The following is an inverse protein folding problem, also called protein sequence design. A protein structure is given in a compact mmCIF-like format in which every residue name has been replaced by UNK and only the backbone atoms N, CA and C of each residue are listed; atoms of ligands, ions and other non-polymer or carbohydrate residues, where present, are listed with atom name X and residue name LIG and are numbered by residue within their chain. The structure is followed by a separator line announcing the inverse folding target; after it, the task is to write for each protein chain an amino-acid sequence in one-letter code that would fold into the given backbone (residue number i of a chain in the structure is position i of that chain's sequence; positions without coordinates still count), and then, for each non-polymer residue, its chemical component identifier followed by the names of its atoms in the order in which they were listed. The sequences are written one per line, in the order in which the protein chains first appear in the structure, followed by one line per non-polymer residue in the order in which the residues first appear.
data_IF_209387784243
#
_entry.id   IF_209387784243
#
_cell.length_a   1.000
_cell.length_b   1.000
_cell.length_c   1.000
_cell.angle_alpha   90.00
_cell.angle_beta   90.00
_cell.angle_gamma   90.00
#
_symmetry.space_group_name_H-M   'P 1'
#
loop_
_entity.id
_entity.type
_entity.pdbx_description
1 polymer ?
#
# COMPACT_ATOMS: atom_id res chain seq x y z
N UNK A 1 -35.32 31.32 -6.12
CA UNK A 1 -34.61 31.01 -7.13
C UNK A 1 -33.92 29.40 -6.22
N UNK A 2 -33.65 28.42 -6.91
CA UNK A 2 -33.10 27.21 -6.65
C UNK A 2 -31.73 27.00 -5.52
N UNK A 3 -31.59 26.97 -4.43
CA UNK A 3 -30.25 26.85 -3.37
C UNK A 3 -29.53 25.88 -3.65
N UNK A 4 -29.90 24.40 -4.74
CA UNK A 4 -29.72 23.47 -5.09
C UNK A 4 -28.63 23.70 -6.40
N UNK A 5 -27.63 23.38 -6.61
CA UNK A 5 -26.69 23.60 -7.92
C UNK A 5 -26.04 22.00 -7.74
N UNK A 6 -26.25 21.93 -8.85
CA UNK A 6 -24.96 20.61 -9.56
C UNK A 6 -23.60 21.50 -9.86
N UNK A 7 -22.93 20.60 -8.87
CA UNK A 7 -21.21 20.94 -8.89
C UNK A 7 -20.68 20.57 -10.61
N UNK A 8 -19.74 21.10 -10.86
CA UNK A 8 -18.70 20.91 -11.71
C UNK A 8 -17.89 19.41 -11.75
N UNK A 9 -17.93 18.46 -12.48
CA UNK A 9 -17.07 17.81 -12.43
C UNK A 9 -15.53 18.00 -12.12
N UNK A 10 -15.06 18.96 -12.52
CA UNK A 10 -13.73 19.29 -11.36
C UNK A 10 -14.05 19.32 -10.12
N UNK A 11 -14.89 20.06 -9.06
CA UNK A 11 -14.88 20.75 -7.82
C UNK A 11 -15.58 18.78 -7.60
N UNK A 12 -16.42 18.26 -8.27
CA UNK A 12 -16.74 17.01 -7.37
C UNK A 12 -15.51 16.22 -7.45
N UNK A 13 -14.60 15.73 -8.49
CA UNK A 13 -13.54 15.27 -8.11
C UNK A 13 -12.35 15.59 -7.22
N UNK A 14 -12.32 17.25 -6.90
CA UNK A 14 -11.43 17.46 -5.94
C UNK A 14 -12.34 17.34 -4.36
N UNK A 15 -13.57 17.27 -4.54
CA UNK A 15 -14.13 16.79 -3.22
C UNK A 15 -13.93 15.18 -2.93
N UNK A 16 -14.25 14.43 -4.01
CA UNK A 16 -14.30 12.97 -3.44
C UNK A 16 -12.40 12.50 -3.59
N UNK A 17 -11.17 13.31 -4.39
CA UNK A 17 -10.57 12.92 -3.97
C UNK A 17 -9.77 12.95 -1.97
N UNK A 18 -10.38 14.17 -1.85
CA UNK A 18 -10.65 13.92 0.16
C UNK A 18 -10.87 12.99 0.30
N UNK A 19 -11.73 11.95 0.18
CA UNK A 19 -11.91 10.76 0.58
C UNK A 19 -10.93 9.87 0.84
N UNK A 20 -10.15 9.98 -0.29
CA UNK A 20 -9.13 8.79 -1.15
C UNK A 20 -7.22 9.28 -0.80
N UNK A 21 -7.20 10.56 -1.10
CA UNK A 21 -5.78 10.67 -0.89
C UNK A 21 -6.03 11.83 0.01
N UNK A 22 -5.56 11.78 1.41
CA UNK A 22 -5.22 12.13 2.42
C UNK A 22 -3.84 13.13 2.24
N UNK A 23 -2.83 12.05 2.33
CA UNK A 23 -1.37 12.49 2.23
C UNK A 23 -0.45 12.17 1.48
N UNK A 24 1.05 12.38 1.29
CA UNK A 24 2.09 11.71 0.07
C UNK A 24 1.62 10.15 0.16
N UNK A 25 1.56 9.74 1.97
CA UNK A 25 1.68 8.25 1.98
C UNK A 25 0.62 7.26 1.24
N UNK A 26 -0.48 7.90 0.44
CA UNK A 26 -2.26 7.63 0.25
C UNK A 26 -1.93 7.21 -0.96
N UNK A 27 -1.11 8.26 -1.82
CA UNK A 27 -0.96 8.19 -3.18
C UNK A 27 0.17 6.86 -3.58
N UNK A 28 1.17 7.40 -2.73
CA UNK A 28 2.18 5.56 -2.57
C UNK A 28 1.83 4.69 -2.43
N UNK A 29 0.65 4.51 -1.32
CA UNK A 29 -0.26 2.72 -1.35
C UNK A 29 -0.82 2.72 -2.41
N UNK A 30 -1.72 3.73 -2.99
CA UNK A 30 -2.54 3.09 -4.36
C UNK A 30 -1.71 2.83 -5.27
N UNK A 31 -0.74 4.03 -5.65
CA UNK A 31 0.05 3.28 -7.02
C UNK A 31 1.13 1.82 -6.41
N UNK A 32 1.44 1.76 -5.47
CA UNK A 32 2.23 0.53 -5.08
C UNK A 32 1.32 -0.63 -4.93
N UNK A 33 0.03 -0.66 -4.61
CA UNK A 33 -1.05 -1.39 -4.58
C UNK A 33 -1.51 -2.18 -6.18
N UNK A 34 -1.70 -0.98 -7.15
CA UNK A 34 -1.94 -0.98 -8.58
C UNK A 34 -0.88 -1.53 -8.98
N UNK A 35 0.56 -1.38 -8.96
CA UNK A 35 1.75 -2.30 -9.63
C UNK A 35 1.80 -3.41 -8.75
N UNK A 36 1.12 -3.91 -7.67
CA UNK A 36 1.51 -5.36 -7.21
C UNK A 36 0.00 -6.18 -8.03
N UNK A 37 -0.94 -5.11 -8.52
CA UNK A 37 -2.44 -5.79 -9.07
C UNK A 37 -1.83 -5.59 -10.81
N UNK A 38 -0.71 -5.12 -11.12
CA UNK A 38 -0.38 -5.52 -12.62
C UNK A 38 0.56 -6.33 -12.53
N UNK A 39 0.79 -7.50 -11.88
CA UNK A 39 1.82 -8.80 -11.37
C UNK A 39 3.27 -8.15 -11.58
N UNK A 40 3.68 -7.08 -11.14
CA UNK A 40 5.09 -6.64 -11.10
C UNK A 40 6.19 -7.36 -10.17
N UNK A 41 7.12 -7.61 -10.99
CA UNK A 41 8.20 -8.65 -9.85
C UNK A 41 9.14 -7.80 -9.48
N UNK A 42 9.27 -5.84 -10.00
CA UNK A 42 9.97 -5.13 -9.41
C UNK A 42 9.39 -3.91 -9.31
N UNK A 43 9.46 -3.16 -8.53
CA UNK A 43 8.96 -1.81 -8.14
C UNK A 43 9.71 -0.98 -7.21
N UNK A 44 9.91 0.19 -8.19
CA UNK A 44 10.88 1.37 -7.80
C UNK A 44 10.09 2.38 -6.96
N UNK A 45 10.42 3.40 -5.82
CA UNK A 45 9.61 4.32 -5.73
C UNK A 45 10.75 5.69 -5.15
N UNK A 46 10.45 6.56 -6.11
CA UNK A 46 11.00 7.50 -5.67
C UNK A 46 10.22 8.76 -4.92
N UNK A 47 11.60 9.37 -4.16
CA UNK A 47 10.70 10.58 -3.44
C UNK A 47 11.08 11.72 -3.19
N UNK A 48 10.74 12.80 -2.91
CA UNK A 48 11.49 13.90 -2.98
C UNK A 48 10.42 14.83 -1.74
N UNK A 49 11.56 15.49 -1.35
CA UNK A 49 10.72 15.96 0.31
C UNK A 49 9.44 15.59 1.23
N UNK A 50 9.92 13.94 1.03
CA UNK A 50 8.70 13.29 1.60
C UNK A 50 6.78 13.62 0.75
N UNK A 51 7.57 13.67 -0.69
CA UNK A 51 6.46 13.85 -1.80
C UNK A 51 5.85 15.04 -1.60
N UNK A 52 6.02 15.58 -0.53
CA UNK A 52 5.72 17.60 -1.22
C UNK A 52 6.01 17.65 -2.39
N UNK A 53 7.32 17.90 -3.03
CA UNK A 53 8.04 17.85 -4.33
C UNK A 53 7.56 16.98 -5.57
N UNK A 54 7.59 15.67 -5.18
CA UNK A 54 7.75 14.61 -6.00
C UNK A 54 7.62 13.48 -5.47
N UNK A 55 6.61 12.51 -5.97
CA UNK A 55 6.30 10.78 -5.51
C UNK A 55 6.67 10.07 -7.18
N UNK A 56 7.33 9.32 -7.23
CA UNK A 56 7.28 8.81 -8.54
C UNK A 56 6.99 7.05 -8.28
N UNK A 57 6.68 6.25 -8.94
CA UNK A 57 6.77 4.54 -8.53
C UNK A 57 6.65 4.22 -10.45
N UNK A 58 7.88 3.24 -10.19
CA UNK A 58 7.61 2.79 -11.63
C UNK A 58 7.26 1.17 -11.24
N UNK A 59 6.85 0.06 -12.07
CA UNK A 59 6.91 -0.91 -12.17
C UNK A 59 6.94 -1.73 -13.27
N UNK A 60 7.38 -2.93 -13.46
CA UNK A 60 7.99 -3.64 -14.92
C UNK A 60 6.40 -4.54 -14.77
N UNK A 61 5.47 -4.86 -14.33
CA UNK A 61 3.94 -5.17 -14.48
C UNK A 61 3.70 -5.25 -16.11
N UNK A 62 2.21 -6.02 -16.33
CA UNK A 62 2.08 -5.95 -17.64
C UNK A 62 1.84 -4.55 -18.45
N UNK A 63 1.67 -3.38 -17.58
CA UNK A 63 1.58 -2.25 -18.42
C UNK A 63 0.04 -1.76 -19.12
N UNK A 64 -0.29 -0.85 -19.73
CA UNK A 64 -1.45 -0.38 -20.19
C UNK A 64 -1.35 -0.33 -21.87
N UNK A 65 -2.38 -0.48 -23.06
CA UNK A 65 -2.03 -0.20 -24.00
C UNK A 65 -2.94 1.28 -23.96
N UNK A 66 -2.48 1.96 -25.00
CA UNK A 66 -2.94 3.72 -25.48
C UNK A 66 -4.39 3.99 -25.05
N UNK A 67 -5.64 3.14 -25.20
CA UNK A 67 -6.85 3.06 -24.83
C UNK A 67 -6.87 3.39 -23.33
N UNK A 68 -6.11 2.09 -22.81
CA UNK A 68 -6.41 1.47 -20.94
C UNK A 68 -5.48 2.87 -20.23
N UNK A 69 -4.80 3.41 -20.93
CA UNK A 69 -3.70 4.71 -20.22
C UNK A 69 -5.26 5.76 -20.47
N UNK A 70 -5.46 5.85 -21.27
CA UNK A 70 -6.95 6.88 -21.11
C UNK A 70 -7.75 6.93 -20.33
N UNK A 71 -8.43 5.55 -20.43
CA UNK A 71 -9.64 5.44 -19.36
C UNK A 71 -9.16 5.50 -17.87
N UNK A 72 -7.66 4.77 -17.46
CA UNK A 72 -7.30 4.75 -16.04
C UNK A 72 -7.51 5.67 -15.68
N UNK A 73 -8.01 7.08 -15.83
CA UNK A 73 -7.67 8.24 -15.60
C UNK A 73 -9.39 8.87 -15.29
N UNK A 74 -10.37 7.94 -16.15
CA UNK A 74 -11.43 7.80 -15.77
C UNK A 74 -12.18 7.76 -14.62
N UNK A 75 -13.01 8.42 -14.00
CA UNK A 75 -13.77 7.79 -12.62
C UNK A 75 -14.67 6.28 -12.94
N UNK A 76 -14.67 5.68 -12.35
CA UNK A 76 -15.37 4.30 -11.93
C UNK A 76 -15.12 3.08 -13.37
N UNK A 77 -13.44 3.90 -14.03
CA UNK A 77 -12.72 3.12 -14.96
C UNK A 77 -11.97 1.48 -14.54
N UNK A 78 -12.75 0.42 -14.67
CA UNK A 78 -11.49 -0.31 -13.81
C UNK A 78 -11.53 -1.89 -14.84
N UNK A 79 -10.37 -2.38 -14.45
CA UNK A 79 -10.17 -3.23 -14.81
C UNK A 79 -9.88 -5.21 -14.28
N UNK A 80 -10.88 -4.69 -12.76
CA UNK A 80 -10.48 -5.31 -11.27
C UNK A 80 -11.91 -6.17 -10.96
N UNK A 81 -13.02 -5.47 -11.19
CA UNK A 81 -14.82 -6.13 -11.18
C UNK A 81 -15.42 -5.58 -12.69
N UNK A 82 -16.31 -6.74 -12.92
CA UNK A 82 -17.01 -6.54 -14.11
C UNK A 82 -18.74 -6.79 -13.38
N UNK A 83 -18.80 -7.79 -12.67
CA UNK A 83 -19.94 -8.27 -11.99
C UNK A 83 -19.98 -8.02 -10.48
N UNK A 84 -21.25 -8.14 -9.58
CA UNK A 84 -21.63 -7.70 -8.36
C UNK A 84 -21.04 -8.85 -7.43
N UNK A 85 -20.87 -10.22 -8.62
CA UNK A 85 -20.25 -11.37 -8.00
C UNK A 85 -18.97 -11.35 -7.61
N UNK A 86 -17.93 -10.31 -8.20
CA UNK A 86 -16.65 -9.77 -8.33
C UNK A 86 -16.51 -9.13 -6.94
N UNK A 87 -17.44 -7.77 -6.76
CA UNK A 87 -17.34 -7.75 -6.17
C UNK A 87 -17.12 -8.57 -4.50
N UNK A 88 -18.01 -9.39 -4.36
CA UNK A 88 -18.37 -10.38 -2.73
C UNK A 88 -17.14 -11.03 -2.96
N UNK A 89 -16.12 -11.18 -4.21
CA UNK A 89 -14.73 -12.16 -3.80
C UNK A 89 -13.59 -11.36 -4.70
N UNK A 90 -13.45 -10.43 -3.61
CA UNK A 90 -11.92 -9.21 -4.08
C UNK A 90 -11.09 -9.79 -4.09
N UNK A 91 -10.11 -10.19 -4.96
CA UNK A 91 -9.16 -10.90 -4.81
C UNK A 91 -7.62 -9.67 -5.19
N UNK A 92 -8.78 -8.12 -5.72
CA UNK A 92 -6.99 -7.27 -5.84
C UNK A 92 -7.30 -6.18 -4.56
N UNK A 93 -6.07 -5.78 -4.44
CA UNK A 93 -5.68 -4.66 -3.04
C UNK A 93 -6.49 -3.26 -3.76
N UNK A 94 -6.89 -3.14 -5.02
CA UNK A 94 -8.03 -2.13 -5.47
C UNK A 94 -9.02 -2.54 -6.54
N UNK A 95 -9.65 -1.76 -6.54
CA UNK A 95 -11.08 -1.76 -7.11
C UNK A 95 -12.14 -0.89 -7.46
N UNK A 96 -12.05 0.32 -6.93
CA UNK A 96 -13.30 1.16 -6.97
C UNK A 96 -12.81 1.92 -8.36
N UNK A 97 -12.04 1.67 -9.42
CA UNK A 97 -11.35 3.26 -10.32
C UNK A 97 -11.31 4.42 -9.88
N UNK A 98 -11.22 4.91 -8.77
CA UNK A 98 -10.56 6.15 -8.19
C UNK A 98 -9.85 6.71 -8.09
N UNK A 99 -8.53 5.67 -7.51
CA UNK A 99 -7.42 6.55 -7.04
C UNK A 99 -6.72 7.45 -7.92
N UNK A 100 -6.16 6.73 -9.52
CA UNK A 100 -5.83 7.42 -10.55
C UNK A 100 -6.31 8.82 -10.88
N UNK A 101 -7.65 8.87 -10.54
CA UNK A 101 -8.56 9.84 -11.20
C UNK A 101 -8.40 11.08 -9.88
N UNK A 102 -8.12 11.02 -8.72
CA UNK A 102 -8.34 10.99 -7.21
C UNK A 102 -6.98 12.13 -7.45
N UNK A 103 -5.60 11.10 -7.68
CA UNK A 103 -4.04 11.53 -7.74
C UNK A 103 -4.44 12.59 -8.25
N UNK A 104 -4.54 12.41 -9.83
CA UNK A 104 -4.35 13.39 -11.00
C UNK A 104 -5.55 14.79 -10.62
N UNK A 105 -6.42 14.97 -10.16
CA UNK A 105 -7.24 16.00 -9.36
C UNK A 105 -6.70 17.31 -8.97
N UNK A 106 -5.99 16.39 -7.92
CA UNK A 106 -5.11 17.20 -7.24
C UNK A 106 -3.56 17.20 -6.93
N UNK A 107 -2.77 16.95 -8.03
CA UNK A 107 -1.33 17.09 -8.33
C UNK A 107 -1.37 17.31 -9.64
N UNK A 108 0.03 17.43 -10.35
CA UNK A 108 0.36 17.74 -11.96
C UNK A 108 1.14 16.11 -12.11
N UNK A 109 0.81 15.40 -12.80
CA UNK A 109 0.53 14.31 -12.55
C UNK A 109 0.97 14.11 -14.47
N UNK A 110 2.44 12.88 -14.52
CA UNK A 110 2.87 12.22 -15.53
C UNK A 110 2.29 10.30 -15.88
N UNK A 111 1.72 9.83 -16.67
CA UNK A 111 1.68 8.40 -16.31
C UNK A 111 2.17 8.04 -17.81
N UNK A 112 3.65 7.39 -17.50
CA UNK A 112 3.70 6.25 -18.50
C UNK A 112 3.84 5.37 -18.83
N UNK A 113 2.81 4.42 -20.12
CA UNK A 113 3.05 3.16 -19.80
C UNK A 113 3.01 2.19 -21.18
N UNK A 114 3.84 0.83 -21.20
CA UNK A 114 4.22 0.79 -22.05
C UNK A 114 4.03 -0.98 -21.97
N UNK A 115 3.05 -2.10 -22.60
CA UNK A 115 2.45 -3.02 -22.97
C UNK A 115 3.37 -3.57 -22.53
N UNK A 116 3.84 -5.25 -21.77
CA UNK A 116 3.99 -6.18 -21.82
C UNK A 116 4.60 -6.39 -23.31
N UNK A 117 5.47 -6.92 -23.68
CA UNK A 117 6.46 -7.33 -24.68
C UNK A 117 6.25 -6.20 -25.98
N UNK A 118 6.21 -4.90 -25.29
CA UNK A 118 5.99 -3.93 -26.36
C UNK A 118 7.11 -3.12 -26.04
N UNK A 119 7.76 -1.88 -27.07
CA UNK A 119 8.98 -0.65 -26.99
C UNK A 119 8.65 0.18 -26.96
N UNK A 120 7.29 0.11 -27.60
CA UNK A 120 6.10 1.00 -27.78
C UNK A 120 5.22 1.54 -26.97
N UNK A 121 5.11 2.98 -26.15
CA UNK A 121 3.95 3.24 -25.39
C UNK A 121 3.24 4.30 -25.61
N UNK A 122 2.76 5.20 -23.90
CA UNK A 122 2.27 6.20 -24.17
C UNK A 122 2.58 6.76 -23.17
N UNK A 123 2.74 8.37 -23.09
CA UNK A 123 3.27 9.25 -21.99
C UNK A 123 1.61 10.00 -21.99
N UNK A 124 0.70 10.20 -20.93
CA UNK A 124 -0.13 11.01 -20.61
C UNK A 124 0.03 12.06 -19.39
N UNK A 125 0.06 13.53 -19.88
CA UNK A 125 0.07 14.55 -18.68
C UNK A 125 -0.77 15.24 -18.01
N UNK A 126 -1.79 14.81 -16.96
CA UNK A 126 -2.51 15.14 -16.38
C UNK A 126 -2.55 17.11 -15.56
N UNK A 127 -2.95 18.15 -15.39
CA UNK A 127 -2.47 19.15 -14.30
C UNK A 127 -4.22 19.29 -13.53
N UNK A 128 -3.92 19.08 -12.58
CA UNK A 128 -5.09 19.26 -11.84
C UNK A 128 -6.85 18.60 -12.50
N UNK A 129 -6.65 17.59 -13.02
CA UNK A 129 -7.71 16.40 -13.71
C UNK A 129 -7.91 16.85 -15.13
N UNK A 130 -7.20 17.84 -15.40
CA UNK A 130 -7.40 18.05 -17.07
C UNK A 130 -5.96 17.48 -17.47
N UNK A 131 -6.05 16.74 -18.48
CA UNK A 131 -4.86 16.48 -19.75
C UNK A 131 -4.10 17.39 -20.77
N UNK A 132 -2.87 17.40 -20.76
CA UNK A 132 -2.02 18.56 -21.29
C UNK A 132 -1.57 18.26 -22.03
N UNK A 133 -1.37 16.54 -22.71
CA UNK A 133 -0.21 16.02 -23.47
C UNK A 133 -0.77 14.74 -23.46
N UNK A 134 -1.00 13.98 -24.52
CA UNK A 134 -1.07 12.61 -24.84
C UNK A 134 0.09 12.38 -26.38
N UNK A 135 1.16 11.04 -25.66
CA UNK A 135 2.21 11.66 -26.66
C UNK A 135 3.12 10.18 -26.63
N UNK A 136 3.01 9.82 -27.90
CA UNK A 136 4.26 8.56 -28.19
C UNK A 136 5.56 8.48 -26.88
N UNK A 137 5.87 7.68 -26.18
CA UNK A 137 6.81 7.16 -25.28
C UNK A 137 7.26 5.93 -25.31
N UNK A 138 8.82 6.03 -25.60
CA UNK A 138 9.72 4.35 -25.73
C UNK A 138 10.28 4.36 -25.02
N UNK A 139 10.36 3.06 -24.41
CA UNK A 139 10.89 2.34 -23.32
C UNK A 139 10.84 0.93 -22.66
N UNK A 140 11.00 0.69 -21.11
CA UNK A 140 11.01 -0.78 -20.75
C UNK A 140 9.42 -0.80 -20.70
N UNK A 141 9.03 -2.10 -20.24
CA UNK A 141 7.50 -2.12 -20.53
C UNK A 141 7.20 -2.22 -18.71
N UNK A 142 5.87 -1.68 -18.56
CA UNK A 142 5.52 -1.50 -17.43
C UNK A 142 4.92 -0.18 -17.12
N UNK A 143 4.85 0.34 -15.86
CA UNK A 143 4.04 1.48 -15.72
C UNK A 143 4.80 2.68 -14.83
N UNK A 144 4.83 3.99 -15.10
CA UNK A 144 5.60 4.60 -14.37
C UNK A 144 4.63 5.93 -14.33
N UNK A 145 4.37 6.23 -12.76
CA UNK A 145 3.72 7.21 -12.55
C UNK A 145 4.38 8.03 -11.73
N UNK A 146 4.49 9.64 -12.43
CA UNK A 146 5.38 10.75 -11.36
C UNK A 146 4.10 11.64 -11.20
N UNK A 147 3.96 11.79 -9.61
CA UNK A 147 3.24 12.64 -9.33
C UNK A 147 4.01 13.92 -7.94
N UNK A 148 3.43 15.61 -8.69
CA UNK A 148 4.08 16.18 -8.66
C UNK A 148 2.83 17.41 -8.20
N UNK A 149 3.79 18.23 -7.01
CA UNK A 149 3.32 19.26 -6.38
C UNK A 149 2.14 18.86 -6.14
N UNK A 150 1.76 17.94 -4.94
CA UNK A 150 0.38 17.50 -4.05
C UNK A 150 -0.05 18.82 -3.94
N UNK A 151 -1.53 18.33 -3.95
CA UNK A 151 -2.63 19.59 -3.43
C UNK A 151 -2.48 21.04 -4.03
N UNK A 152 -1.36 21.28 -5.11
CA UNK A 152 -0.82 22.65 -5.60
C UNK A 152 -2.38 23.76 -5.51
N UNK A 153 -3.06 22.64 -6.18
CA UNK A 153 -4.39 23.64 -6.78
C UNK A 153 -5.91 23.72 -5.34
N UNK A 154 -5.07 23.26 -3.96
CA UNK A 154 -6.23 23.33 -2.74
C UNK A 154 -5.03 23.49 -2.20
N UNK A 155 -5.34 25.52 -1.62
CA UNK A 155 -4.12 25.46 -0.59
C UNK A 155 -4.44 25.30 0.86
N UNK A 156 -5.57 24.99 1.34
CA UNK A 156 -6.18 24.48 2.62
C UNK A 156 -5.57 22.92 2.84
N UNK A 157 -6.14 21.90 1.71
CA UNK A 157 -5.39 20.71 2.04
C UNK A 157 -3.40 20.83 2.03
N UNK A 158 -2.84 21.58 1.23
CA UNK A 158 -1.54 21.58 0.64
C UNK A 158 -0.86 22.64 3.03
N UNK A 159 -1.48 23.44 3.38
CA UNK A 159 -1.58 23.62 4.54
C UNK A 159 -1.27 22.32 6.01
N UNK A 160 -2.22 21.68 5.42
CA UNK A 160 -2.54 20.57 6.55
C UNK A 160 -1.46 19.37 6.20
N UNK A 161 -0.45 19.16 5.29
CA UNK A 161 0.79 18.56 5.21
C UNK A 161 1.46 18.70 6.36
N UNK A 162 2.11 17.52 7.18
CA UNK A 162 2.95 17.28 7.84
C UNK A 162 4.68 17.95 7.31
N UNK A 163 5.05 18.10 8.16
CA UNK A 163 6.62 18.26 7.84
C UNK A 163 7.12 17.23 6.85
N UNK A 164 8.06 17.29 6.21
CA UNK A 164 8.67 16.31 5.03
C UNK A 164 9.06 15.24 5.44
N UNK A 165 9.68 15.48 6.55
CA UNK A 165 10.36 14.09 7.70
C UNK A 165 9.63 13.33 7.82
N UNK A 166 8.65 13.70 8.51
CA UNK A 166 7.78 13.19 9.07
C UNK A 166 6.56 12.11 8.11
N UNK A 167 6.35 13.02 6.85
CA UNK A 167 5.70 12.19 5.74
C UNK A 167 6.38 11.37 4.71
N UNK A 168 7.94 11.08 4.95
CA UNK A 168 9.01 10.21 4.48
C UNK A 168 9.05 9.44 5.46
N UNK A 169 8.86 9.22 7.05
CA UNK A 169 8.73 8.12 7.72
C UNK A 169 7.30 7.63 7.36
N UNK A 170 6.45 7.96 7.43
CA UNK A 170 5.19 7.02 7.00
C UNK A 170 5.41 6.44 5.59
N UNK A 171 5.65 7.20 4.86
CA UNK A 171 6.14 6.43 3.55
C UNK A 171 6.57 5.48 3.39
N UNK A 172 7.94 5.51 4.47
CA UNK A 172 8.84 4.12 4.69
C UNK A 172 8.49 3.10 5.41
N UNK A 173 7.72 3.71 6.77
CA UNK A 173 6.86 2.39 7.23
C UNK A 173 5.61 2.05 6.20
N UNK A 174 5.36 2.51 5.52
CA UNK A 174 4.42 2.00 4.27
C UNK A 174 5.41 0.64 3.32
N UNK A 175 5.84 1.31 2.95
CA UNK A 175 6.86 0.54 2.29
C UNK A 175 7.16 -0.66 2.54
N UNK A 176 7.74 -0.48 4.19
CA UNK A 176 7.79 -1.99 4.81
C UNK A 176 6.99 -2.60 5.11
N UNK A 177 5.52 -2.34 5.16
CA UNK A 177 4.38 -3.29 5.46
C UNK A 177 4.42 -4.18 3.66
N UNK A 178 4.69 -3.55 2.83
CA UNK A 178 4.60 -4.05 0.85
C UNK A 178 5.66 -5.00 1.33
N UNK A 179 6.73 -4.48 1.71
CA UNK A 179 8.36 -5.75 1.29
C UNK A 179 7.89 -6.47 2.06
N UNK A 180 7.14 -6.82 3.38
CA UNK A 180 6.80 -7.77 4.04
C UNK A 180 5.87 -8.92 3.37
N UNK A 181 4.54 -7.96 3.09
CA UNK A 181 3.77 -8.75 2.36
C UNK A 181 3.85 -9.48 1.17
N UNK A 182 4.95 -8.91 0.71
CA UNK A 182 5.00 -9.23 -1.36
C UNK A 182 6.91 -9.72 -0.94
N UNK A 183 7.47 -10.58 -0.54
CA UNK A 183 9.01 -10.92 -0.38
C UNK A 183 9.05 -11.62 -1.58
N UNK A 184 8.14 -12.37 -2.26
CA UNK A 184 8.01 -12.17 -3.94
C UNK A 184 8.72 -11.25 -4.82
N UNK A 185 8.28 -9.82 -4.61
CA UNK A 185 8.60 -8.65 -5.27
C UNK A 185 9.76 -7.82 -4.59
N UNK A 186 10.63 -7.34 -5.79
CA UNK A 186 11.86 -6.82 -5.47
C UNK A 186 11.05 -4.96 -5.29
N UNK A 187 12.06 -4.50 -4.45
CA UNK A 187 11.55 -3.28 -4.23
C UNK A 187 12.73 -2.09 -4.16
N UNK A 188 12.87 -0.84 -4.32
CA UNK A 188 13.69 0.04 -4.13
C UNK A 188 12.90 1.14 -3.82
N UNK A 189 13.45 1.73 -3.00
CA UNK A 189 12.96 3.16 -2.36
C UNK A 189 14.19 3.99 -2.21
N UNK A 190 14.09 4.96 -3.09
CA UNK A 190 14.65 6.40 -2.49
C UNK A 190 14.53 7.55 -2.04
N UNK A 191 15.34 8.60 -1.51
CA UNK A 191 14.53 9.71 -1.08
C UNK A 191 15.91 10.31 -0.86
N UNK A 192 15.03 11.39 -1.86
CA UNK A 192 15.86 12.90 -1.75
C UNK A 192 17.36 12.16 -2.53
N UNK A 193 17.32 11.60 -3.60
CA UNK A 193 18.79 11.05 -3.97
C UNK A 193 19.51 9.73 -3.56
N UNK A 194 19.14 9.38 -2.02
CA UNK A 194 19.89 8.65 -1.16
C UNK A 194 18.95 7.18 -1.17
N UNK A 195 19.39 6.11 -1.39
CA UNK A 195 19.23 5.43 -1.21
C UNK A 195 18.50 4.24 0.16
N UNK A 196 17.40 4.33 0.41
CA UNK A 196 16.74 3.66 1.50
C UNK A 196 16.65 1.98 1.77
N UNK A 197 16.64 1.46 0.69
CA UNK A 197 15.66 0.15 0.45
C UNK A 197 16.04 -0.38 -1.09
N UNK A 198 17.22 -1.66 -1.11
CA UNK A 198 17.02 -2.10 -2.58
C UNK A 198 16.95 -3.77 -2.02
N UNK A 199 15.74 -4.12 -2.23
CA UNK A 199 15.47 -5.66 -1.94
C UNK A 199 14.94 -6.41 -2.94
N UNK A 200 15.79 -7.44 -3.23
CA UNK A 200 15.59 -8.54 -4.10
C UNK A 200 13.86 -9.37 -3.60
N UNK A 201 13.36 -10.08 -5.07
CA UNK A 201 12.79 -11.38 -4.59
C UNK A 201 13.16 -12.06 -3.53
N UNK A 202 12.73 -12.88 -2.75
CA UNK A 202 13.29 -14.13 -2.01
C UNK A 202 12.10 -14.34 -0.92
N UNK A 203 12.17 -14.97 0.01
CA UNK A 203 11.70 -15.42 0.84
C UNK A 203 11.26 -14.34 2.16
N UNK A 204 10.07 -14.50 3.24
CA UNK A 204 10.06 -14.06 4.23
C UNK A 204 10.93 -13.44 4.94
N UNK A 205 11.87 -14.76 5.23
CA UNK A 205 13.43 -14.92 6.27
C UNK A 205 14.20 -13.57 5.72
N UNK A 206 14.37 -13.90 4.00
CA UNK A 206 15.55 -13.62 3.96
C UNK A 206 15.04 -11.86 3.54
N UNK A 207 13.70 -11.91 3.37
CA UNK A 207 13.52 -9.98 3.28
C UNK A 207 13.27 -9.01 4.54
N UNK A 208 12.92 -9.90 6.20
CA UNK A 208 13.37 -9.93 7.31
C UNK A 208 14.86 -9.33 7.34
N UNK A 209 15.74 -10.41 6.60
CA UNK A 209 17.03 -10.09 6.99
C UNK A 209 17.68 -8.44 6.04
N UNK A 210 16.91 -8.78 5.58
CA UNK A 210 17.05 -7.35 4.28
C UNK A 210 16.97 -6.00 5.10
N UNK A 211 15.67 -6.28 5.56
CA UNK A 211 15.13 -4.80 6.16
C UNK A 211 15.75 -4.18 7.75
N UNK A 212 16.25 -5.59 8.58
CA UNK A 212 16.78 -5.19 9.81
C UNK A 212 18.03 -5.78 10.26
N UNK A 213 18.70 -6.19 8.60
CA UNK A 213 20.14 -6.72 9.42
C UNK A 213 20.41 -8.16 9.31
N UNK A 214 21.57 -8.86 8.95
CA UNK A 214 21.81 -9.92 8.91
C UNK A 214 21.98 -10.51 10.58
N UNK A 215 22.45 -9.89 11.34
CA UNK A 215 22.15 -10.03 12.85
C UNK A 215 21.03 -10.40 13.58
N UNK A 216 19.82 -10.02 12.96
CA UNK A 216 18.52 -10.01 13.19
C UNK A 216 18.07 -11.11 12.74
N UNK A 217 18.21 -11.86 11.94
CA UNK A 217 17.88 -13.67 11.46
C UNK A 217 18.30 -14.42 12.59
N UNK A 218 19.04 -14.61 13.17
CA UNK A 218 19.60 -15.80 13.83
C UNK A 218 18.33 -15.60 15.23
N UNK A 219 17.76 -14.57 15.12
CA UNK A 219 17.09 -13.90 16.31
C UNK A 219 15.68 -14.35 15.75
N UNK A 220 14.87 -14.99 14.43
CA UNK A 220 13.86 -15.40 14.19
C UNK A 220 13.78 -16.52 14.62
N UNK A 221 12.13 -17.06 15.05
CA UNK A 221 11.98 -18.19 15.52
C UNK A 221 10.18 -17.91 14.28
N UNK A 222 10.27 -19.03 13.63
CA UNK A 222 9.11 -19.62 12.92
C UNK A 222 7.73 -19.65 13.53
N UNK A 223 6.76 -19.33 13.00
CA UNK A 223 5.52 -19.63 13.41
C UNK A 223 4.96 -20.41 11.63
N UNK A 224 4.27 -21.39 12.51
CA UNK A 224 3.69 -22.05 11.80
C UNK A 224 1.99 -22.86 12.53
N UNK A 225 1.14 -22.18 12.26
CA UNK A 225 -0.06 -23.11 13.33
C UNK A 225 -1.16 -23.41 12.37
N UNK A 226 -1.88 -24.72 11.90
CA UNK A 226 -2.93 -24.90 11.21
C UNK A 226 -3.96 -25.70 11.99
N UNK A 227 -4.94 -24.81 12.43
CA UNK A 227 -6.14 -25.03 12.85
C UNK A 227 -7.43 -25.26 12.11
N UNK A 228 -7.92 -25.79 11.45
CA UNK A 228 -8.78 -25.45 10.69
C UNK A 228 -10.06 -24.84 11.25
N UNK A 229 -10.69 -23.46 10.90
CA UNK A 229 -10.31 -23.03 9.63
C UNK A 229 -8.84 -21.96 9.40
N UNK A 230 -8.27 -21.65 10.66
CA UNK A 230 -7.40 -20.92 10.62
C UNK A 230 -5.78 -21.07 10.37
N UNK A 231 -5.36 -20.45 9.74
CA UNK A 231 -3.77 -20.81 9.67
C UNK A 231 -3.07 -19.88 10.08
N UNK A 232 -2.20 -19.73 10.70
CA UNK A 232 -1.30 -18.96 11.24
C UNK A 232 0.28 -19.10 10.67
N UNK A 233 1.14 -18.30 10.03
CA UNK A 233 2.34 -18.43 9.41
C UNK A 233 3.25 -17.43 9.63
N UNK A 234 4.59 -17.27 9.68
CA UNK A 234 5.54 -16.36 9.94
C UNK A 234 6.72 -16.19 10.89
N UNK A 235 7.04 -15.19 11.13
CA UNK A 235 8.31 -15.67 12.12
C UNK A 235 7.85 -14.33 13.27
N UNK A 236 8.70 -14.35 14.38
CA UNK A 236 8.60 -14.21 15.47
C UNK A 236 10.02 -13.43 16.13
N UNK A 237 10.37 -13.08 16.48
CA UNK A 237 11.32 -12.54 17.42
C UNK A 237 12.22 -13.06 18.91
N UNK A 238 13.24 -13.42 19.07
CA UNK A 238 13.34 -14.25 20.41
C UNK A 238 13.14 -12.72 21.27
N UNK A 239 13.94 -13.42 22.78
CA UNK A 239 13.98 -11.79 23.73
C UNK A 239 14.83 -10.70 23.32
N UNK A 240 15.75 -11.12 22.90
CA UNK A 240 16.85 -10.50 22.13
C UNK A 240 16.80 -8.87 21.24
N UNK A 241 15.35 -9.42 20.49
CA UNK A 241 14.55 -8.53 19.26
C UNK A 241 13.35 -7.65 20.21
N UNK A 242 13.67 -7.30 21.49
CA UNK A 242 12.65 -6.94 22.13
C UNK A 242 13.14 -4.82 21.85
N UNK A 243 12.16 -4.27 21.57
CA UNK A 243 11.70 -3.02 21.70
C UNK A 243 10.88 -1.93 22.76
N UNK A 244 11.92 -0.92 22.88
CA UNK A 244 10.99 0.08 23.81
C UNK A 244 10.11 0.67 23.20
N UNK A 245 9.96 0.86 21.80
CA UNK A 245 9.14 1.80 20.64
C UNK A 245 8.04 0.20 20.18
N UNK A 246 6.91 0.39 20.10
CA UNK A 246 6.19 0.11 19.22
C UNK A 246 6.62 0.63 17.50
N UNK A 247 6.05 -0.40 16.38
CA UNK A 247 6.79 -0.19 15.03
C UNK A 247 6.78 -1.24 14.55
N UNK A 248 7.72 -2.38 15.01
CA UNK A 248 7.85 -3.59 14.20
C UNK A 248 7.12 -4.76 14.69
N UNK A 249 5.30 -4.48 14.68
CA UNK A 249 4.77 -5.68 14.46
C UNK A 249 3.63 -5.58 13.49
N UNK A 250 4.09 -6.78 12.70
CA UNK A 250 2.97 -6.61 11.64
C UNK A 250 2.58 -7.75 11.26
N UNK A 251 0.74 -7.56 11.68
CA UNK A 251 -0.24 -8.71 11.29
C UNK A 251 -0.87 -8.26 9.72
N UNK A 252 -0.89 -9.63 9.32
CA UNK A 252 -1.33 -9.30 7.86
C UNK A 252 -3.03 -10.68 8.12
N UNK A 253 -3.88 -9.95 7.39
CA UNK A 253 -5.25 -10.92 7.25
C UNK A 253 -5.22 -10.84 5.88
N UNK A 254 -5.73 -12.34 5.10
CA UNK A 254 -5.44 -12.42 3.91
C UNK A 254 -4.56 -11.85 2.93
N UNK A 255 -3.55 -11.51 3.66
CA UNK A 255 -2.75 -10.86 2.54
C UNK A 255 -2.61 -9.42 2.56
N UNK A 256 -3.35 -8.94 3.40
CA UNK A 256 -3.54 -7.70 3.58
C UNK A 256 -3.08 -7.21 5.17
N UNK A 257 -2.39 -6.34 5.34
CA UNK A 257 -1.54 -5.28 6.53
C UNK A 257 -3.36 -4.49 7.20
N UNK A 258 -2.93 -5.39 8.45
CA UNK A 258 -4.06 -4.76 9.59
C UNK A 258 -3.66 -4.31 10.80
N UNK A 259 -4.27 -3.14 11.03
CA UNK A 259 -3.96 -2.86 13.24
C UNK A 259 -4.56 -3.39 14.05
N UNK A 260 -5.11 -4.65 14.09
CA UNK A 260 -6.40 -4.94 15.22
C UNK A 260 -5.15 -4.77 16.29
N UNK A 261 -6.15 -4.22 17.54
CA UNK A 261 -5.69 -3.91 19.04
C UNK A 261 -5.97 -5.23 19.79
N UNK A 262 -6.69 -6.16 19.12
CA UNK A 262 -7.22 -7.46 19.48
C UNK A 262 -5.59 -8.73 19.63
N UNK A 263 -5.92 -8.82 18.52
CA UNK A 263 -4.98 -9.44 17.93
C UNK A 263 -3.09 -9.67 18.25
N UNK A 264 -2.95 -7.90 18.18
CA UNK A 264 -1.81 -7.43 18.58
C UNK A 264 -1.78 -7.63 20.25
N UNK A 265 -2.88 -8.05 21.32
CA UNK A 265 -2.92 -8.29 22.51
C UNK A 265 -2.62 -9.73 22.84
N UNK A 266 -2.89 -10.49 21.93
CA UNK A 266 -2.98 -11.99 22.05
C UNK A 266 -1.24 -12.62 21.68
N UNK A 267 -0.98 -11.78 21.01
CA UNK A 267 0.79 -11.96 20.59
C UNK A 267 1.47 -11.10 21.88
N UNK A 268 1.41 -10.33 22.58
CA UNK A 268 1.46 -9.66 23.48
C UNK A 268 1.57 -10.49 25.05
N UNK A 269 0.46 -10.98 24.66
CA UNK A 269 -0.13 -12.02 25.73
C UNK A 269 0.93 -13.24 26.19
N UNK A 270 1.17 -14.12 24.47
CA UNK A 270 1.85 -14.82 24.78
C UNK A 270 3.72 -14.62 24.83
N UNK A 271 3.78 -13.50 24.93
CA UNK A 271 5.45 -12.97 25.77
C UNK A 271 5.09 -12.10 27.11
N UNK A 272 3.86 -12.06 27.58
CA UNK A 272 3.62 -11.31 29.14
C UNK A 272 5.12 -11.75 30.46
N UNK A 273 5.09 -12.91 29.95
CA UNK A 273 5.76 -12.96 31.11
C UNK A 273 7.52 -13.30 30.83
N UNK A 274 7.69 -13.38 29.44
CA UNK A 274 9.10 -13.48 29.17
C UNK A 274 10.13 -11.96 28.90
N UNK A 275 9.05 -10.49 28.64
CA UNK A 275 9.43 -9.40 28.48
C UNK A 275 9.31 -8.70 29.50
N UNK A 276 10.14 -7.47 29.44
CA UNK A 276 10.40 -7.00 30.69
C UNK A 276 8.76 -5.56 30.17
N UNK A 277 7.93 -5.24 31.13
CA UNK A 277 7.05 -4.64 30.97
C UNK A 277 7.54 -2.80 30.15
N UNK A 278 6.72 -2.20 29.09
CA UNK A 278 6.80 -1.81 28.62
C UNK A 278 7.72 -2.17 27.31
N UNK A 279 8.73 -3.42 26.99
CA UNK A 279 9.01 -3.62 25.69
C UNK A 279 8.19 -4.35 25.06
N UNK A 280 8.16 -4.37 23.46
CA UNK A 280 7.21 -4.96 22.93
C UNK A 280 7.72 -6.08 21.61
N UNK A 281 7.74 -7.22 21.64
CA UNK A 281 8.09 -8.19 20.72
C UNK A 281 8.39 -7.81 19.29
N UNK A 282 8.74 -8.27 18.26
CA UNK A 282 9.37 -8.27 17.13
C UNK A 282 8.29 -9.43 16.37
N UNK A 283 7.03 -9.31 15.77
CA UNK A 283 6.56 -9.86 14.21
C UNK A 283 6.26 -9.84 13.21
N UNK A 284 6.16 -10.51 12.15
CA UNK A 284 5.55 -10.77 11.23
C UNK A 284 4.37 -11.72 10.90
N UNK A 285 3.25 -11.86 11.16
CA UNK A 285 2.42 -13.03 11.07
C UNK A 285 1.44 -12.91 9.89
N UNK A 286 1.32 -13.67 9.37
CA UNK A 286 -0.14 -13.93 8.07
C UNK A 286 -1.07 -14.80 8.98
N UNK A 287 -2.71 -14.36 8.77
CA UNK A 287 -3.52 -14.70 9.06
C UNK A 287 -4.38 -15.53 7.78
N UNK A 288 -4.66 -16.32 7.66
CA UNK A 288 -5.68 -16.93 7.03
C UNK A 288 -6.82 -17.11 7.07
N UNK A 289 -7.94 -16.88 6.83
CA UNK A 289 -9.14 -16.79 7.33
C UNK A 289 -10.30 -17.13 6.62
N UNK A 290 -11.30 -18.24 6.89
CA UNK A 290 -12.37 -17.11 5.75
C UNK A 290 -13.08 -16.37 5.59
N UNK A 291 -13.52 -15.87 4.65
CA UNK A 291 -13.61 -14.79 4.52
C UNK A 291 -15.04 -14.37 4.77
N UNK A 292 -16.33 -15.28 4.72
CA UNK A 292 -17.13 -15.15 5.55
C UNK A 292 -17.22 -15.25 6.99
N UNK A 293 -15.72 -15.23 7.93
CA UNK A 293 -15.46 -15.22 8.98
C UNK A 293 -15.15 -13.77 9.32
N UNK A 294 -14.88 -12.78 8.80
CA UNK A 294 -14.28 -11.12 8.94
C UNK A 294 -14.94 -10.45 7.92
N UNK A 295 -15.81 -9.06 8.97
CA UNK A 295 -15.76 -8.07 8.00
C UNK A 295 -14.72 -6.99 7.77
N UNK A 296 -14.08 -7.18 6.36
CA UNK A 296 -12.65 -5.57 6.65
C UNK A 296 -12.99 -4.39 6.02
N UNK A 297 -14.55 -4.62 5.98
CA UNK A 297 -14.76 -3.21 5.60
C UNK A 297 -15.19 -2.05 6.49
N UNK A 298 -15.12 -2.52 7.46
CA UNK A 298 -15.04 -1.53 8.89
C UNK A 298 -14.59 0.02 8.71
N UNK A 299 -13.41 0.27 8.17
CA UNK A 299 -12.85 1.30 8.26
C UNK A 299 -12.30 1.72 6.48
N UNK A 300 -12.35 3.06 6.36
CA UNK A 300 -11.74 3.54 4.68
C UNK A 300 -10.51 2.97 4.24
N UNK A 301 -9.55 3.44 5.65
CA UNK A 301 -8.60 2.71 4.95
C UNK A 301 -8.49 1.25 5.47
N UNK A 302 -9.39 0.37 5.58
CA UNK A 302 -9.28 -1.23 6.37
C UNK A 302 -8.57 -1.50 6.66
N UNK A 303 -8.08 -0.74 7.80
CA UNK A 303 -7.14 -1.44 8.90
C UNK A 303 -7.52 -1.85 9.90
N UNK A 304 -8.80 -1.66 10.35
CA UNK A 304 -9.27 -2.18 11.30
C UNK A 304 -10.77 -3.24 10.70
N UNK A 305 -10.93 -4.76 11.62
CA UNK A 305 -11.60 -5.67 10.86
C UNK A 305 -12.73 -6.16 11.97
N UNK A 306 -13.28 -6.62 11.97
CA UNK A 306 -14.68 -6.96 12.40
C UNK A 306 -14.75 -8.61 12.15
N UNK A 307 -14.70 -9.68 13.52
CA UNK A 307 -14.56 -10.64 13.46
C UNK A 307 -15.94 -11.64 13.74
N UNK A 308 -16.55 -12.33 13.52
CA UNK A 308 -17.30 -13.27 14.01
C UNK A 308 -17.42 -13.74 14.98
N UNK A 309 -16.01 -14.17 15.86
CA UNK A 309 -15.40 -15.09 16.77
C UNK A 309 -14.61 -14.17 17.44
N UNK A 310 -14.44 -13.03 18.02
CA UNK A 310 -12.73 -12.60 18.17
C UNK A 310 -12.11 -13.61 19.03
N UNK A 311 -12.58 -13.71 20.26
CA UNK A 311 -11.97 -14.52 21.55
C UNK A 311 -11.70 -15.63 21.17
N UNK A 312 -12.65 -16.69 19.86
CA UNK A 312 -11.54 -18.19 19.27
C UNK A 312 -10.44 -17.83 18.60
N UNK A 313 -10.16 -16.78 17.68
CA UNK A 313 -9.05 -16.07 17.10
C UNK A 313 -8.33 -15.76 18.05
N UNK A 314 -8.70 -14.49 19.25
CA UNK A 314 -7.19 -14.58 20.10
C UNK A 314 -7.17 -15.83 20.59
N UNK A 315 -7.71 -16.64 21.06
CA UNK A 315 -7.03 -17.73 21.66
C UNK A 315 -6.05 -18.34 20.47
N UNK A 316 -6.42 -18.58 19.51
CA UNK A 316 -5.37 -18.95 18.60
C UNK A 316 -4.48 -18.47 18.55
N UNK A 317 -4.22 -17.36 18.37
CA UNK A 317 -3.13 -16.53 18.02
C UNK A 317 -2.13 -16.69 19.43
N UNK A 318 -2.80 -16.67 20.50
CA UNK A 318 -1.76 -16.68 22.21
C UNK A 318 -1.67 -18.15 22.10
N UNK A 319 -1.80 -19.15 21.65
CA UNK A 319 -1.71 -21.01 22.19
C UNK A 319 -0.01 -20.71 20.95
#
# INVERSE_FOLDING_TARGET
MSKIKLLSSNLVNQIAAGEVIERPFSVIKELVENSIDAKSSQINIMIEEGGHKSLQVFDNGIGMPKDDLKLAFKRHATSKIETQDDLAKINTLGFRGEALPSIASVSQLSAKSIEHGHTDGFELTIHGGEAKSFVPAPGLSGTQITVKNLFYNIPARRKFLKKPDTEQRKIIELIRQFMLSNPGIGFSLSANGKEIYNVVFGTLETRIKDIYGKNFSNSLLPVELSKTPYKISGFTGNLNTTKKRQGDQFLFLNGRFIKDRLLSSAVFSAYRSLISRGEFPFFVLFLQIPLDSVDINVHPAKLEVRFQNEWHIYHVIKS
#
